data_IF_224713748516
#
_entry.id   IF_224713748516
#
_cell.length_a   1.000
_cell.length_b   1.000
_cell.length_c   1.000
_cell.angle_alpha   90.00
_cell.angle_beta   90.00
_cell.angle_gamma   90.00
#
_symmetry.space_group_name_H-M   'P 1'
#
loop_
_entity.id
_entity.type
_entity.pdbx_description
1 polymer ?
#
# COMPACT_ATOMS: atom_id res chain seq x y z
N UNK A 1 14.87 -24.50 -12.48
CA UNK A 1 14.86 -23.39 -11.96
C UNK A 1 15.05 -22.98 -11.02
N UNK A 2 16.14 -22.00 -11.03
CA UNK A 2 17.04 -21.56 -9.35
C UNK A 2 15.72 -20.56 -8.89
N UNK A 3 15.12 -21.32 -7.62
CA UNK A 3 14.31 -20.42 -6.94
C UNK A 3 15.88 -19.41 -6.28
N UNK A 4 14.90 -17.97 -6.79
CA UNK A 4 15.68 -17.25 -5.93
C UNK A 4 15.97 -16.66 -4.78
N UNK A 5 16.04 -16.87 -3.69
CA UNK A 5 15.54 -16.83 -2.44
C UNK A 5 15.20 -15.52 -2.57
N UNK A 6 13.87 -15.14 -1.78
CA UNK A 6 13.33 -13.51 -1.89
C UNK A 6 14.49 -13.24 -0.71
N UNK A 7 14.68 -11.62 -1.13
CA UNK A 7 15.28 -11.17 0.02
C UNK A 7 14.80 -10.63 1.10
N UNK A 8 13.94 -9.62 0.79
CA UNK A 8 13.29 -8.90 1.82
C UNK A 8 11.35 -9.55 1.57
N UNK A 9 10.54 -8.89 2.35
CA UNK A 9 9.07 -9.11 2.18
C UNK A 9 8.74 -7.52 3.07
N UNK A 10 8.08 -6.92 2.15
CA UNK A 10 7.47 -5.67 3.07
C UNK A 10 5.85 -6.13 3.44
N UNK A 11 5.01 -6.12 4.86
CA UNK A 11 3.99 -6.27 4.68
C UNK A 11 3.20 -4.90 5.23
N UNK A 12 2.27 -4.21 4.30
CA UNK A 12 1.48 -3.69 5.05
C UNK A 12 0.07 -3.18 4.24
N UNK A 13 0.09 -1.50 4.03
CA UNK A 13 -1.02 -0.67 3.44
C UNK A 13 -0.74 -0.80 2.03
N UNK A 14 -1.52 -1.00 1.17
CA UNK A 14 -1.66 -0.56 -0.01
C UNK A 14 -2.94 0.55 -0.57
N UNK A 15 -2.55 1.70 -1.21
CA UNK A 15 -3.99 2.21 -1.35
C UNK A 15 -3.90 2.65 -3.43
N UNK A 16 -4.82 3.43 -3.37
CA UNK A 16 -4.75 4.45 -4.40
C UNK A 16 -4.68 5.85 -4.26
N UNK A 17 -3.69 6.16 -4.70
CA UNK A 17 -3.71 7.68 -4.49
C UNK A 17 -4.23 8.43 -5.68
N UNK A 18 -4.94 9.71 -4.85
CA UNK A 18 -5.38 10.93 -5.75
C UNK A 18 -4.58 12.31 -5.32
N UNK A 19 -3.78 12.31 -5.70
CA UNK A 19 -2.97 13.93 -5.62
C UNK A 19 -3.65 14.89 -5.93
N UNK A 20 -4.62 15.89 -5.10
CA UNK A 20 -4.82 17.02 -5.97
C UNK A 20 -3.58 18.79 -5.42
N UNK A 21 -3.80 19.80 -6.64
CA UNK A 21 -3.10 20.65 -6.61
C UNK A 21 -3.26 21.38 -7.29
N UNK A 22 -3.27 23.14 -6.89
CA UNK A 22 -3.51 23.40 -4.84
C UNK A 22 -4.89 23.16 -4.80
N UNK A 23 -4.43 22.29 -2.96
CA UNK A 23 -6.11 23.01 -2.64
C UNK A 23 -5.49 23.58 -1.29
N UNK A 24 -5.37 24.98 -1.03
CA UNK A 24 -5.33 25.29 -0.04
C UNK A 24 -6.64 24.78 1.43
N UNK A 25 -8.08 24.96 0.90
CA UNK A 25 -9.16 25.09 2.09
C UNK A 25 -10.23 23.87 1.14
N UNK A 26 -10.66 22.77 2.14
CA UNK A 26 -11.95 22.44 1.82
C UNK A 26 -13.19 22.95 2.39
N UNK A 27 -13.77 23.70 1.70
CA UNK A 27 -15.22 24.26 2.16
C UNK A 27 -16.18 22.80 2.07
N UNK A 28 -16.82 23.02 3.69
CA UNK A 28 -17.76 21.70 4.29
C UNK A 28 -19.03 21.59 3.23
N UNK A 29 -19.44 22.97 2.68
CA UNK A 29 -20.57 22.31 1.61
C UNK A 29 -20.68 23.24 0.17
N UNK A 30 -19.38 23.57 0.01
CA UNK A 30 -19.19 23.86 -1.32
C UNK A 30 -18.56 22.80 -2.47
N UNK A 31 -18.69 23.11 -3.69
CA UNK A 31 -17.86 22.65 -4.41
C UNK A 31 -16.93 23.72 -4.97
N UNK A 32 -15.26 23.07 -5.25
CA UNK A 32 -13.81 24.04 -5.47
C UNK A 32 -13.58 22.96 -6.57
N UNK A 33 -12.85 23.72 -7.80
CA UNK A 33 -12.14 23.90 -8.29
C UNK A 33 -10.49 23.68 -8.26
N UNK A 34 -9.81 22.52 -8.36
CA UNK A 34 -8.11 22.42 -8.62
C UNK A 34 -7.36 22.67 -9.63
N UNK A 35 -6.53 22.45 -9.91
CA UNK A 35 -5.75 22.87 -11.34
C UNK A 35 -5.53 21.23 -11.74
N UNK A 36 -5.00 20.62 -11.19
CA UNK A 36 -4.50 18.89 -11.33
C UNK A 36 -4.50 18.02 -10.81
N UNK A 37 -4.83 17.00 -11.16
CA UNK A 37 -4.63 15.73 -10.20
C UNK A 37 -3.62 15.04 -11.26
N UNK A 38 -3.20 13.64 -9.98
CA UNK A 38 -2.19 12.86 -10.14
C UNK A 38 -3.28 11.56 -9.53
N UNK A 39 -3.52 10.37 -10.52
CA UNK A 39 -4.21 8.93 -9.98
C UNK A 39 -3.13 8.33 -10.03
N UNK A 40 -2.89 7.30 -8.84
CA UNK A 40 -1.38 6.21 -9.12
C UNK A 40 -1.93 5.23 -8.26
N UNK A 41 -0.89 4.09 -7.95
CA UNK A 41 -0.61 3.18 -6.91
C UNK A 41 -0.28 3.98 -5.91
N UNK A 42 -0.34 3.61 -4.53
CA UNK A 42 0.55 4.16 -3.59
C UNK A 42 0.36 3.17 -2.21
N UNK A 43 0.66 3.99 -1.14
CA UNK A 43 0.98 3.25 0.26
C UNK A 43 2.09 2.70 0.48
N UNK A 44 2.64 2.50 1.81
CA UNK A 44 4.24 2.93 2.29
C UNK A 44 4.85 1.31 2.05
N UNK A 45 3.96 0.14 1.98
CA UNK A 45 4.24 -1.06 1.87
C UNK A 45 4.39 -1.06 -0.13
N UNK A 46 3.75 -0.85 -0.72
CA UNK A 46 3.52 -0.43 -2.11
C UNK A 46 5.07 -0.07 -2.30
N UNK A 47 5.09 1.06 -1.91
CA UNK A 47 6.39 1.98 -2.38
C UNK A 47 7.39 1.41 -1.90
N UNK A 48 7.48 1.14 -1.26
CA UNK A 48 9.23 0.58 -0.34
C UNK A 48 9.03 -0.70 -1.15
N UNK A 49 7.94 -1.48 -1.41
CA UNK A 49 8.42 -2.55 -1.91
C UNK A 49 9.15 -2.21 -3.53
N UNK A 50 8.35 -1.43 -4.01
CA UNK A 50 8.83 -1.07 -5.32
C UNK A 50 10.20 -0.79 -5.40
N UNK A 51 10.39 0.06 -4.44
CA UNK A 51 11.68 0.92 -4.23
C UNK A 51 12.73 -0.28 -4.09
N UNK A 52 12.68 -1.13 -3.34
CA UNK A 52 13.35 -2.13 -2.87
C UNK A 52 14.23 -3.06 -4.51
N UNK A 53 12.85 -3.30 -4.74
CA UNK A 53 12.74 -4.01 -6.05
C UNK A 53 13.45 -3.23 -7.30
N UNK A 54 13.17 -2.17 -7.35
CA UNK A 54 14.19 -1.12 -8.41
C UNK A 54 15.86 -0.88 -7.95
N UNK A 55 15.78 -1.45 -6.52
CA UNK A 55 17.48 -1.42 -6.11
C UNK A 55 18.45 -2.79 -6.39
N UNK A 56 17.10 -3.33 -7.14
CA UNK A 56 17.97 -4.85 -7.34
C UNK A 56 17.73 -6.18 -6.27
N UNK A 57 16.52 -5.79 -5.18
CA UNK A 57 16.42 -6.62 -4.44
C UNK A 57 15.31 -7.31 -4.34
N UNK A 58 15.59 -9.06 -4.65
CA UNK A 58 14.59 -10.36 -5.04
C UNK A 58 13.38 -9.48 -3.80
N UNK A 59 12.63 -9.04 -4.14
CA UNK A 59 11.50 -8.36 -2.77
C UNK A 59 9.85 -9.01 -3.31
N UNK A 60 9.38 -9.44 -2.50
CA UNK A 60 7.63 -9.58 -2.14
C UNK A 60 6.95 -8.54 -1.30
N UNK A 61 5.65 -8.61 -1.57
CA UNK A 61 4.94 -7.91 -0.78
C UNK A 61 3.89 -8.83 0.03
N UNK A 62 3.27 -8.49 1.17
CA UNK A 62 2.10 -9.20 1.48
C UNK A 62 1.08 -7.97 2.61
N UNK A 63 0.57 -8.01 1.59
CA UNK A 63 -0.84 -6.97 1.83
C UNK A 63 -2.55 -7.47 1.42
N UNK A 64 -3.24 -6.84 2.14
CA UNK A 64 -4.48 -7.27 1.46
C UNK A 64 -5.51 -5.62 0.61
N UNK A 65 -5.75 -6.13 -0.58
CA UNK A 65 -6.38 -5.73 -1.41
C UNK A 65 -7.80 -5.65 -2.00
N UNK A 66 -8.63 -5.23 -2.60
CA UNK A 66 -9.89 -5.37 -3.24
C UNK A 66 -9.91 -6.57 -4.10
N UNK A 67 -11.50 -6.52 -4.60
CA UNK A 67 -11.07 -6.94 -6.25
C UNK A 67 -11.78 -5.64 -7.19
N UNK A 68 -10.51 -4.93 -7.28
CA UNK A 68 -11.35 -3.54 -8.21
C UNK A 68 -10.09 -3.05 -9.12
N UNK A 69 -10.00 -1.85 -9.59
CA UNK A 69 -8.96 -1.32 -10.48
C UNK A 69 -8.26 -0.88 -9.49
N UNK A 70 -7.98 0.00 -8.68
CA UNK A 70 -6.99 0.16 -7.56
C UNK A 70 -6.35 -1.19 -7.87
N UNK A 71 -6.60 -2.44 -7.03
CA UNK A 71 -5.83 -3.47 -6.64
C UNK A 71 -5.05 -3.36 -8.20
N UNK A 72 -6.22 -3.71 -9.34
CA UNK A 72 -5.26 -4.09 -10.66
C UNK A 72 -4.16 -3.09 -10.97
N UNK A 73 -4.16 -1.63 -10.83
CA UNK A 73 -3.23 -0.81 -11.17
C UNK A 73 -1.94 -1.17 -10.25
N UNK A 74 -2.26 -1.70 -9.06
CA UNK A 74 -1.37 -1.96 -7.81
C UNK A 74 -0.59 -3.04 -8.44
N UNK A 75 -0.98 -4.22 -8.71
CA UNK A 75 -0.49 -5.14 -9.40
C UNK A 75 0.65 -5.37 -10.48
N UNK A 76 -0.23 -4.32 -11.39
CA UNK A 76 -0.09 -3.91 -12.75
C UNK A 76 1.70 -3.48 -12.54
N UNK A 77 1.57 -2.34 -11.41
CA UNK A 77 3.21 -1.43 -10.79
C UNK A 77 4.23 -2.88 -10.28
N UNK A 78 3.58 -3.74 -9.41
CA UNK A 78 4.06 -4.74 -9.00
C UNK A 78 4.92 -5.37 -9.88
N UNK A 79 4.00 -5.74 -11.13
CA UNK A 79 4.89 -6.94 -11.97
C UNK A 79 5.84 -6.15 -12.62
N UNK A 80 5.62 -4.71 -13.54
CA UNK A 80 6.29 -3.77 -13.72
C UNK A 80 7.99 -3.53 -13.00
N UNK A 81 7.79 -3.89 -11.92
CA UNK A 81 8.85 -3.99 -10.95
C UNK A 81 9.45 -4.93 -10.52
N UNK A 82 8.77 -5.90 -10.84
CA UNK A 82 9.46 -7.33 -10.76
C UNK A 82 9.16 -8.10 -8.91
N UNK A 83 8.19 -7.16 -8.39
CA UNK A 83 7.87 -7.35 -6.88
C UNK A 83 7.06 -8.82 -6.88
N UNK A 84 7.21 -9.58 -5.85
CA UNK A 84 6.42 -10.64 -6.41
C UNK A 84 5.28 -10.46 -5.11
N UNK A 85 4.21 -10.58 -5.69
CA UNK A 85 2.61 -10.29 -4.92
C UNK A 85 1.47 -11.56 -4.50
N UNK A 86 2.63 -12.74 -4.50
CA UNK A 86 1.75 -13.88 -4.47
C UNK A 86 1.32 -14.02 -2.86
N UNK A 87 1.70 -13.54 -1.54
CA UNK A 87 1.50 -12.69 -0.73
C UNK A 87 0.75 -11.36 -0.34
N UNK A 88 -0.33 -11.29 -1.76
CA UNK A 88 -1.22 -9.84 -1.75
C UNK A 88 -2.30 -11.15 -1.59
N UNK A 89 -3.51 -10.53 -0.60
CA UNK A 89 -4.67 -11.08 -0.32
C UNK A 89 -5.58 -10.23 -0.76
N UNK A 90 -6.52 -10.91 -1.61
CA UNK A 90 -8.13 -10.43 -2.12
C UNK A 90 -9.02 -10.45 -1.23
N UNK A 91 -9.84 -9.14 -0.63
CA UNK A 91 -10.64 -8.89 0.15
C UNK A 91 -11.76 -8.66 0.05
N UNK A 92 -12.92 -8.99 0.31
CA UNK A 92 -14.31 -8.72 0.29
C UNK A 92 -14.46 -7.00 0.75
N UNK A 93 -13.65 -6.17 0.22
CA UNK A 93 -13.94 -4.72 0.62
C UNK A 93 -12.67 -3.87 -0.52
N UNK A 94 -13.41 -2.66 -0.95
CA UNK A 94 -12.70 -1.83 -1.85
C UNK A 94 -10.85 -1.53 -1.31
N UNK A 95 -9.90 -1.39 -2.49
CA UNK A 95 -8.86 -1.38 -2.12
C UNK A 95 -8.76 0.38 -1.58
N UNK A 96 -7.87 0.30 -0.29
CA UNK A 96 -8.00 1.67 0.17
C UNK A 96 -7.72 3.03 -0.57
N UNK A 97 -7.88 3.90 -0.11
CA UNK A 97 -7.80 5.21 -1.08
C UNK A 97 -7.23 6.43 -0.30
N UNK A 98 -6.31 7.19 -0.54
CA UNK A 98 -5.78 8.38 0.15
C UNK A 98 -6.06 9.25 -1.06
N UNK A 99 -6.84 10.36 -0.30
CA UNK A 99 -6.56 11.31 -1.12
C UNK A 99 -5.54 13.14 -0.18
N UNK A 100 -4.76 13.03 -1.53
CA UNK A 100 -3.76 14.12 -1.03
C UNK A 100 -4.04 15.51 -1.56
N UNK A 101 -4.66 16.33 -0.58
CA UNK A 101 -4.54 17.98 -0.74
C UNK A 101 -3.39 18.68 -0.74
N UNK A 102 -2.51 18.72 -1.96
CA UNK A 102 -1.46 19.69 -1.51
C UNK A 102 -1.74 20.93 -1.80
N UNK A 103 -1.74 22.07 -1.20
CA UNK A 103 -1.61 23.36 -1.24
C UNK A 103 -0.52 24.06 -1.58
N UNK A 104 -0.49 25.33 -1.97
CA UNK A 104 0.33 26.12 -2.61
C UNK A 104 2.25 26.28 -1.92
N UNK A 105 2.03 25.95 -0.78
CA UNK A 105 3.21 25.86 -0.27
C UNK A 105 3.86 24.13 -0.40
N UNK A 106 2.66 23.23 -1.41
CA UNK A 106 3.63 21.94 -1.07
C UNK A 106 3.84 21.02 0.17
N UNK A 107 2.32 21.39 1.11
CA UNK A 107 1.88 20.83 2.13
C UNK A 107 1.42 19.73 1.64
N UNK A 108 1.16 18.70 2.01
CA UNK A 108 0.38 17.87 2.01
C UNK A 108 -0.37 17.17 3.15
N UNK A 109 -1.70 17.20 3.04
CA UNK A 109 -2.92 16.97 3.77
C UNK A 109 -3.43 15.57 3.55
N UNK A 110 -3.64 14.61 4.03
CA UNK A 110 -4.32 12.95 3.51
C UNK A 110 -5.82 12.97 4.10
N UNK A 111 -6.66 12.62 3.70
CA UNK A 111 -7.92 11.68 4.46
C UNK A 111 -8.03 10.57 2.85
N UNK A 112 -8.39 9.41 4.24
CA UNK A 112 -8.18 8.33 3.32
C UNK A 112 -8.98 7.01 3.88
N UNK A 113 -9.29 6.15 3.62
CA UNK A 113 -10.32 5.04 3.83
C UNK A 113 -9.61 4.02 3.95
N UNK A 114 -9.40 3.37 5.16
CA UNK A 114 -8.75 2.11 5.50
C UNK A 114 -8.92 0.50 4.63
N UNK A 115 -10.46 0.52 4.14
CA UNK A 115 -10.71 -0.52 2.92
C UNK A 115 -9.86 -2.15 2.90
N UNK A 116 -9.39 -2.34 2.30
CA UNK A 116 -8.83 -4.30 2.41
C UNK A 116 -7.76 -3.78 3.45
N UNK A 117 -7.19 -2.59 3.85
CA UNK A 117 -6.32 -2.46 4.65
C UNK A 117 -6.73 -3.00 6.25
N UNK A 118 -7.67 -2.65 6.00
CA UNK A 118 -8.53 -3.09 7.39
C UNK A 118 -8.28 -4.70 8.30
N UNK A 119 -8.69 -5.58 6.71
CA UNK A 119 -8.69 -7.04 6.82
C UNK A 119 -6.91 -7.41 6.68
N UNK A 120 -6.18 -7.11 6.68
CA UNK A 120 -4.93 -7.00 7.30
C UNK A 120 -4.65 -7.63 8.93
N UNK A 121 -4.38 -8.78 9.25
CA UNK A 121 -4.61 -8.76 10.79
C UNK A 121 -3.33 -9.70 11.18
N UNK A 122 -3.02 -9.86 11.91
CA UNK A 122 -2.27 -10.57 12.70
C UNK A 122 -2.65 -12.26 12.49
N UNK A 123 -3.78 -12.42 12.14
CA UNK A 123 -4.01 -13.90 11.90
C UNK A 123 -3.59 -14.23 9.99
N UNK A 124 -3.75 -12.79 9.58
CA UNK A 124 -3.22 -12.93 8.02
C UNK A 124 -2.42 -13.07 7.72
N UNK A 125 -1.06 -12.76 9.11
CA UNK A 125 0.25 -12.83 8.46
C UNK A 125 1.30 -14.32 8.24
N UNK A 126 1.88 -14.43 7.38
CA UNK A 126 2.83 -15.86 7.28
C UNK A 126 3.86 -15.81 7.30
N UNK A 127 4.68 -15.65 8.70
CA UNK A 127 6.01 -15.23 8.80
C UNK A 127 6.82 -16.72 8.27
N UNK A 128 5.92 -18.16 8.46
CA UNK A 128 6.80 -19.61 8.10
C UNK A 128 7.19 -19.75 6.86
N UNK A 129 5.86 -18.87 6.36
CA UNK A 129 5.59 -18.67 4.18
C UNK A 129 6.74 -17.76 4.22
N UNK A 130 6.99 -16.72 4.45
CA UNK A 130 7.88 -15.69 4.44
C UNK A 130 9.65 -16.72 4.40
N UNK A 131 9.94 -16.94 5.63
CA UNK A 131 10.72 -17.89 5.66
C UNK A 131 11.08 -18.92 5.02
N UNK A 132 9.87 -19.49 4.47
CA UNK A 132 10.13 -20.74 3.15
C UNK A 132 10.84 -20.28 1.79
N UNK A 133 10.24 -19.02 1.94
CA UNK A 133 10.54 -18.69 0.15
C UNK A 133 12.14 -17.93 0.24
N UNK A 134 12.97 -18.06 1.72
CA UNK A 134 13.95 -17.53 1.89
C UNK A 134 14.31 -16.01 2.46
N UNK A 135 12.91 -15.57 3.03
CA UNK A 135 13.18 -13.85 2.90
C UNK A 135 14.23 -13.54 4.60
N UNK A 136 14.83 -12.93 4.57
CA UNK A 136 15.90 -12.37 5.37
C UNK A 136 15.33 -11.53 6.01
N UNK A 137 14.79 -10.43 5.90
CA UNK A 137 14.09 -9.15 5.91
C UNK A 137 13.20 -9.06 6.04
N UNK A 138 12.04 -8.55 7.32
CA UNK A 138 11.00 -7.89 7.38
C UNK A 138 10.43 -6.97 7.39
N UNK A 139 9.56 -5.76 6.48
CA UNK A 139 9.29 -4.45 7.01
C UNK A 139 8.08 -4.19 6.69
N UNK A 140 7.82 -3.60 7.93
CA UNK A 140 6.42 -3.45 8.56
C UNK A 140 6.38 -1.93 7.87
N UNK A 141 5.45 -1.52 6.69
CA UNK A 141 5.18 -0.45 6.78
C UNK A 141 3.45 -0.12 6.89
N UNK A 142 3.70 1.70 7.22
CA UNK A 142 2.09 1.87 7.39
C UNK A 142 1.30 1.78 8.41
N UNK A 143 1.89 1.35 9.38
CA UNK A 143 1.41 0.07 10.98
C UNK A 143 0.32 1.04 11.41
N UNK A 144 0.34 2.77 11.38
CA UNK A 144 -0.50 3.21 12.13
C UNK A 144 -1.71 3.53 11.29
N UNK A 145 -1.84 3.22 10.05
CA UNK A 145 -2.92 2.75 9.16
C UNK A 145 -3.74 1.42 8.70
N UNK A 146 -3.27 0.54 9.85
CA UNK A 146 -3.76 -0.55 9.19
C UNK A 146 -4.18 -1.29 10.41
N UNK A 147 -5.88 -0.38 10.67
CA UNK A 147 -6.26 -1.18 11.90
C UNK A 147 -6.86 -2.28 12.30
N UNK A 148 -6.44 -3.21 11.58
CA UNK A 148 -6.74 -5.08 11.74
C UNK A 148 -5.46 -5.55 12.92
N UNK A 149 -4.13 -4.66 12.15
CA UNK A 149 -3.30 -4.71 13.02
C UNK A 149 -2.70 -4.20 14.43
N UNK A 150 -3.97 -3.32 14.66
CA UNK A 150 -3.93 -2.15 15.73
C UNK A 150 -5.40 -2.76 17.13
N UNK A 151 -6.08 -3.53 16.19
CA UNK A 151 -7.51 -4.08 17.35
C UNK A 151 -6.92 -5.11 18.44
N UNK A 152 -5.67 -5.76 17.52
CA UNK A 152 -5.22 -6.14 18.76
C UNK A 152 -3.87 -5.54 19.40
N UNK A 153 -4.24 -4.79 20.30
CA UNK A 153 -3.23 -4.22 21.70
C UNK A 153 -2.29 -5.48 21.43
N UNK A 154 -1.17 -5.20 21.83
CA UNK A 154 -0.11 -5.67 22.02
C UNK A 154 -0.22 -5.84 23.58
N UNK A 155 -1.40 -6.94 23.79
CA UNK A 155 -1.80 -7.38 25.12
C UNK A 155 -0.85 -8.42 25.99
#
# INVERSE_FOLDING_TARGET
MLVVAMEAIVVGNVTLDVLCYPVDEVPRHESIAFEQAAVGPGGCASNTAVVLASLGLSTGIAACVGADEAAALARRTWQTFGVDDRFVETVDAPTAVSVGLVDHERQPRFIHTPGANAYLTPTRLRPEAYAKVGAKWLHLAGYFVLPGLLTTALA
#
